data_IF_864089589017
#
_entry.id   IF_864089589017
#
_cell.length_a   1.000
_cell.length_b   1.000
_cell.length_c   1.000
_cell.angle_alpha   90.00
_cell.angle_beta   90.00
_cell.angle_gamma   90.00
#
_symmetry.space_group_name_H-M   'P 1'
#
loop_
_entity.id
_entity.type
_entity.pdbx_description
1 polymer ?
#
# COMPACT_ATOMS: atom_id res chain seq x y z
N UNK A 1 -25.88 24.85 4.57
CA UNK A 1 -25.00 25.23 5.09
C UNK A 1 -24.98 25.71 6.68
N UNK A 2 -24.65 24.72 7.60
CA UNK A 2 -24.84 24.96 8.96
C UNK A 2 -23.50 25.55 9.62
N UNK A 3 -23.35 26.64 10.26
CA UNK A 3 -22.22 27.27 10.58
C UNK A 3 -22.46 26.81 12.28
N UNK A 4 -20.98 26.31 12.38
CA UNK A 4 -20.86 25.97 13.87
C UNK A 4 -19.86 27.38 14.47
N UNK A 5 -20.59 27.99 15.09
CA UNK A 5 -20.17 29.25 15.82
C UNK A 5 -19.18 28.20 16.60
N UNK A 6 -18.20 28.27 16.78
CA UNK A 6 -17.32 27.99 17.83
C UNK A 6 -17.06 29.23 18.76
N UNK A 7 -17.34 29.59 20.51
CA UNK A 7 -16.86 29.85 21.05
C UNK A 7 -15.71 30.28 21.33
N UNK A 8 -15.01 31.79 21.16
CA UNK A 8 -13.19 31.80 21.31
C UNK A 8 -12.66 31.16 22.37
N UNK A 9 -12.90 30.68 23.18
CA UNK A 9 -12.28 29.42 24.17
C UNK A 9 -11.73 28.10 23.34
N UNK A 10 -12.57 27.62 22.61
CA UNK A 10 -12.79 26.51 21.66
C UNK A 10 -11.98 26.53 20.76
N UNK A 11 -11.70 27.81 20.17
CA UNK A 11 -10.47 28.51 19.02
C UNK A 11 -9.16 28.05 19.45
N UNK A 12 -8.87 28.69 20.89
CA UNK A 12 -7.51 28.32 21.14
C UNK A 12 -6.80 27.51 21.59
N UNK A 13 -8.04 26.50 22.13
CA UNK A 13 -7.83 24.90 22.75
C UNK A 13 -7.17 23.67 21.40
N UNK A 14 -7.73 24.17 20.63
CA UNK A 14 -8.05 23.48 19.56
C UNK A 14 -6.91 23.82 18.19
N UNK A 15 -6.40 25.23 18.54
CA UNK A 15 -5.46 25.08 17.95
C UNK A 15 -3.58 24.73 19.24
N UNK A 16 -3.85 25.34 20.32
CA UNK A 16 -2.77 25.06 21.12
C UNK A 16 -2.72 23.07 20.58
N UNK A 17 -3.34 22.43 20.27
CA UNK A 17 -3.43 21.15 20.20
C UNK A 17 -3.49 20.48 18.85
N UNK A 18 -3.27 21.60 17.98
CA UNK A 18 -2.83 21.57 16.69
C UNK A 18 -1.18 22.07 16.61
N UNK A 19 -0.74 22.89 17.30
CA UNK A 19 0.52 22.73 17.65
C UNK A 19 1.58 22.26 18.20
N UNK A 20 0.74 21.21 18.81
CA UNK A 20 1.99 19.91 19.32
C UNK A 20 1.88 18.78 18.41
N UNK A 21 0.86 18.45 17.57
CA UNK A 21 0.90 17.28 16.60
C UNK A 21 2.26 17.12 15.77
N UNK A 22 2.47 18.31 15.09
CA UNK A 22 4.24 18.06 14.29
C UNK A 22 5.40 17.23 15.47
N UNK A 23 5.06 18.45 15.93
CA UNK A 23 6.04 17.78 16.96
C UNK A 23 5.85 16.35 17.88
N UNK A 24 4.78 15.77 18.40
CA UNK A 24 4.43 14.60 18.68
C UNK A 24 5.03 13.32 17.52
N UNK A 25 4.30 13.73 16.21
CA UNK A 25 4.88 13.03 15.26
C UNK A 25 6.33 12.72 14.57
N UNK A 26 7.04 13.56 15.50
CA UNK A 26 8.74 13.93 14.43
C UNK A 26 9.46 13.49 16.08
N UNK A 27 8.69 13.16 17.30
CA UNK A 27 9.56 13.18 18.08
C UNK A 27 10.64 12.29 18.53
N UNK A 28 10.69 11.51 17.66
CA UNK A 28 11.97 10.33 17.34
C UNK A 28 12.93 11.04 16.33
N UNK A 29 12.67 12.04 15.39
CA UNK A 29 13.77 12.39 13.99
C UNK A 29 14.97 12.88 15.06
N UNK A 30 16.32 12.64 14.67
CA UNK A 30 17.42 12.55 15.07
C UNK A 30 18.32 13.52 13.70
N UNK A 31 17.86 14.90 13.11
CA UNK A 31 18.94 14.76 12.02
C UNK A 31 20.31 16.02 12.61
N UNK A 32 20.42 14.99 13.64
CA UNK A 32 22.19 15.86 14.31
C UNK A 32 22.21 17.32 14.59
N UNK A 33 21.28 18.31 14.57
CA UNK A 33 21.34 19.54 15.21
C UNK A 33 19.55 19.72 15.92
N UNK A 34 19.36 19.69 16.88
CA UNK A 34 18.00 20.54 17.73
C UNK A 34 17.55 21.37 16.47
N UNK A 35 18.19 22.56 16.23
CA UNK A 35 17.60 23.55 15.52
C UNK A 35 16.53 22.97 13.87
N UNK A 36 17.61 21.30 13.30
CA UNK A 36 17.34 20.93 12.14
C UNK A 36 16.00 20.46 12.26
N UNK A 37 15.42 19.70 13.70
CA UNK A 37 14.40 19.53 14.65
C UNK A 37 13.04 20.15 14.18
N UNK A 38 13.42 21.22 15.18
CA UNK A 38 12.83 22.85 15.29
C UNK A 38 12.19 23.29 13.61
N UNK A 39 12.99 23.37 12.98
CA UNK A 39 12.85 23.73 11.79
C UNK A 39 12.13 21.78 11.06
N UNK A 40 12.29 21.65 10.89
CA UNK A 40 11.40 20.41 10.48
C UNK A 40 9.66 20.18 10.83
N UNK A 41 9.84 20.65 12.25
CA UNK A 41 8.59 20.62 12.65
C UNK A 41 8.06 21.78 12.29
N UNK A 42 8.59 22.87 12.05
CA UNK A 42 7.54 24.26 12.02
C UNK A 42 7.28 24.28 10.39
N UNK A 43 8.07 23.70 9.41
CA UNK A 43 8.27 23.13 8.03
C UNK A 43 6.92 22.38 7.90
N UNK A 44 6.37 20.80 8.74
CA UNK A 44 4.95 20.19 8.31
C UNK A 44 3.92 21.32 8.76
N UNK A 45 4.36 21.66 10.24
CA UNK A 45 3.27 22.64 10.87
C UNK A 45 2.65 23.46 9.57
N UNK A 46 3.46 24.41 8.93
CA UNK A 46 3.15 25.22 7.93
C UNK A 46 2.39 24.18 6.75
N UNK A 47 2.95 23.60 6.16
CA UNK A 47 2.82 22.78 4.99
C UNK A 47 1.38 22.32 5.33
N UNK A 48 1.24 21.94 6.34
CA UNK A 48 -0.14 21.04 6.89
C UNK A 48 -1.10 22.31 6.68
N UNK A 49 -1.29 22.79 7.56
CA UNK A 49 -2.24 24.02 7.78
C UNK A 49 -2.55 24.52 5.93
N UNK A 50 -2.12 24.86 5.20
CA UNK A 50 -2.26 24.80 3.77
C UNK A 50 -1.71 24.31 2.69
N UNK A 51 -2.57 22.92 3.31
CA UNK A 51 -2.05 21.89 2.25
C UNK A 51 -2.52 22.21 0.30
N UNK A 52 -3.12 22.93 0.16
CA UNK A 52 -3.45 23.41 -1.45
C UNK A 52 -2.64 24.51 -1.75
N UNK A 53 -1.56 25.23 -1.26
CA UNK A 53 -1.26 26.51 -0.96
C UNK A 53 0.24 25.94 -1.48
N UNK A 54 1.08 26.90 -2.03
CA UNK A 54 2.57 26.94 -2.76
C UNK A 54 3.55 27.10 -1.32
N UNK A 55 4.72 26.57 -1.06
CA UNK A 55 5.34 26.20 -0.13
C UNK A 55 5.76 27.70 0.25
N UNK A 56 6.13 29.06 -0.60
CA UNK A 56 6.28 30.33 -0.30
C UNK A 56 5.19 30.70 0.05
N UNK A 57 3.71 30.18 -0.10
CA UNK A 57 2.83 30.89 0.61
C UNK A 57 1.96 30.05 2.20
N UNK A 58 2.39 28.85 2.07
CA UNK A 58 2.62 27.80 3.06
C UNK A 58 3.08 28.51 4.18
N UNK A 59 4.87 28.78 3.84
CA UNK A 59 5.37 29.14 4.96
C UNK A 59 5.70 30.49 5.16
N UNK A 60 4.28 31.71 4.71
CA UNK A 60 3.97 32.81 5.47
C UNK A 60 5.12 34.13 4.98
N UNK A 61 6.54 33.64 4.76
CA UNK A 61 7.16 34.54 4.39
C UNK A 61 8.22 34.49 3.67
N UNK A 62 9.28 35.02 2.67
CA UNK A 62 9.98 34.60 1.65
C UNK A 62 11.42 34.02 2.87
N UNK A 63 11.79 34.63 3.69
CA UNK A 63 12.57 33.75 4.71
C UNK A 63 12.30 32.72 5.18
N UNK A 64 10.85 32.63 5.56
CA UNK A 64 10.84 31.10 5.91
C UNK A 64 10.69 30.26 4.60
N UNK A 65 10.12 30.41 3.79
CA UNK A 65 10.30 29.97 1.78
C UNK A 65 11.73 29.76 1.71
N UNK A 66 12.44 30.25 1.94
CA UNK A 66 14.40 29.88 1.45
C UNK A 66 14.50 29.31 2.67
N UNK A 67 14.81 29.38 3.91
CA UNK A 67 14.91 28.23 4.94
C UNK A 67 14.43 27.03 4.66
N UNK A 68 12.99 26.52 4.31
CA UNK A 68 12.33 25.66 3.79
C UNK A 68 13.47 25.15 2.54
N UNK A 69 13.83 25.76 1.89
CA UNK A 69 14.27 24.90 0.33
C UNK A 69 15.89 24.69 0.97
N UNK A 70 16.62 25.35 2.09
CA UNK A 70 17.68 25.49 2.15
C UNK A 70 17.74 23.73 3.29
N UNK A 71 16.29 23.67 4.08
CA UNK A 71 16.26 22.60 4.87
C UNK A 71 16.21 21.05 3.80
N UNK A 72 15.67 21.42 2.37
CA UNK A 72 15.17 20.19 2.00
C UNK A 72 16.78 19.81 0.74
N UNK A 73 17.61 20.95 0.43
CA UNK A 73 19.16 20.61 -0.08
C UNK A 73 19.80 20.70 0.84
N UNK A 74 19.65 20.21 2.55
CA UNK A 74 20.43 19.78 3.44
C UNK A 74 21.32 18.40 3.46
N UNK A 75 22.49 18.90 3.38
CA UNK A 75 23.41 17.41 3.19
C UNK A 75 23.56 16.38 4.26
N UNK A 76 23.22 16.97 5.48
CA UNK A 76 23.14 16.57 7.05
C UNK A 76 22.25 15.59 7.29
N UNK A 77 21.64 15.01 6.68
CA UNK A 77 20.46 13.92 6.91
C UNK A 77 19.57 13.57 5.68
N UNK A 78 19.57 12.27 5.39
CA UNK A 78 18.25 11.93 4.75
C UNK A 78 17.32 11.92 4.86
N UNK A 79 16.49 11.96 3.61
CA UNK A 79 14.68 11.55 3.54
C UNK A 79 14.71 10.36 4.38
N UNK A 80 15.20 9.51 4.10
CA UNK A 80 14.87 8.28 5.06
C UNK A 80 15.15 8.32 6.75
N UNK A 81 15.26 9.22 7.30
CA UNK A 81 15.84 9.53 8.44
C UNK A 81 14.45 10.14 9.24
N UNK A 82 13.92 11.24 8.33
CA UNK A 82 12.43 11.47 8.42
C UNK A 82 11.48 10.50 8.60
N UNK A 83 11.29 9.49 7.48
CA UNK A 83 10.36 8.58 7.31
C UNK A 83 10.85 7.24 8.43
N UNK A 84 11.90 7.35 8.89
CA UNK A 84 12.37 6.43 9.88
C UNK A 84 11.78 7.13 11.37
N UNK A 85 11.57 8.15 11.84
CA UNK A 85 11.49 8.68 13.09
C UNK A 85 10.16 8.60 13.08
N UNK A 86 9.13 8.94 11.82
CA UNK A 86 7.68 9.30 11.69
C UNK A 86 7.09 7.60 11.65
N UNK A 87 7.67 6.69 11.23
CA UNK A 87 7.37 4.83 11.53
C UNK A 87 7.42 5.05 13.15
N UNK A 88 8.66 5.39 13.72
CA UNK A 88 8.73 5.34 15.17
C UNK A 88 7.26 5.77 15.82
N UNK A 89 6.78 7.24 15.74
CA UNK A 89 5.26 7.57 16.39
C UNK A 89 4.50 6.64 16.20
N UNK A 90 4.53 6.13 14.34
CA UNK A 90 3.31 5.31 14.03
C UNK A 90 3.19 3.74 14.88
N UNK A 91 4.58 3.33 14.79
CA UNK A 91 4.96 2.02 16.12
C UNK A 91 3.83 2.19 17.23
N UNK A 92 4.46 3.35 18.19
CA UNK A 92 3.69 3.83 19.20
C UNK A 92 2.46 3.51 19.27
N UNK A 93 1.78 3.91 18.28
CA UNK A 93 0.20 3.97 18.26
C UNK A 93 -0.65 2.80 17.72
N UNK A 94 0.42 2.19 17.22
CA UNK A 94 0.17 0.87 16.46
C UNK A 94 0.11 -0.27 18.27
N UNK A 95 1.10 -0.28 18.86
CA UNK A 95 1.02 -0.68 20.21
C UNK A 95 -0.22 -0.39 21.09
N UNK A 96 -1.19 0.27 20.49
CA UNK A 96 -2.57 0.34 21.45
C UNK A 96 -3.61 -0.83 20.89
N UNK A 97 -3.03 -1.30 20.00
CA UNK A 97 -4.20 -2.04 19.13
C UNK A 97 -3.71 -3.67 18.86
N UNK A 98 -4.34 -4.56 19.76
CA UNK A 98 -4.44 -5.57 19.19
C UNK A 98 -3.80 -6.60 17.74
N UNK A 99 -4.46 -6.08 16.53
CA UNK A 99 -4.51 -6.04 15.12
C UNK A 99 -4.16 -4.72 14.41
N UNK A 100 -3.74 -4.53 13.69
CA UNK A 100 -3.25 -3.57 12.78
C UNK A 100 -3.41 -4.25 11.37
N UNK A 101 -3.78 -3.38 10.38
CA UNK A 101 -3.84 -3.47 8.87
C UNK A 101 -2.74 -2.95 8.16
N UNK A 102 -1.68 -3.35 7.49
CA UNK A 102 -0.78 -2.79 6.96
C UNK A 102 -0.95 -2.86 5.50
N UNK A 103 -1.27 -1.63 5.36
CA UNK A 103 -1.72 -1.49 3.59
C UNK A 103 -0.95 -0.80 2.89
N UNK A 104 -0.67 -1.68 1.88
CA UNK A 104 0.33 -0.91 0.80
C UNK A 104 -0.12 -0.92 -0.46
N UNK A 105 0.34 -0.03 -0.87
CA UNK A 105 -0.02 0.58 -2.20
C UNK A 105 1.16 1.30 -3.11
N UNK A 106 1.19 1.42 -4.65
CA UNK A 106 2.21 1.89 -5.46
C UNK A 106 1.61 2.98 -5.68
N UNK A 107 1.96 4.32 -5.80
CA UNK A 107 1.38 5.48 -6.53
C UNK A 107 2.04 6.13 -7.31
N UNK A 108 2.08 7.12 -8.80
CA UNK A 108 3.04 7.73 -9.34
C UNK A 108 2.59 9.39 -9.06
N UNK A 109 3.75 9.71 -8.78
CA UNK A 109 3.84 11.62 -8.46
C UNK A 109 4.02 11.87 -9.97
N UNK A 110 3.26 12.76 -10.76
CA UNK A 110 3.72 13.05 -12.15
C UNK A 110 3.95 14.21 -12.29
N UNK A 111 4.99 14.44 -12.36
CA UNK A 111 6.17 16.03 -12.97
C UNK A 111 6.34 16.41 -14.08
N UNK A 112 5.09 15.58 -15.16
CA UNK A 112 5.50 15.75 -16.59
C UNK A 112 5.20 17.22 -17.01
N UNK A 113 4.67 17.83 -16.37
CA UNK A 113 4.09 19.82 -16.30
C UNK A 113 5.79 20.15 -16.13
N UNK A 114 6.68 19.90 -15.25
CA UNK A 114 7.67 20.29 -14.90
C UNK A 114 9.04 19.99 -15.45
N UNK A 115 9.20 20.41 -16.39
CA UNK A 115 10.10 19.80 -17.50
C UNK A 115 11.64 20.37 -16.48
N UNK A 116 12.32 20.99 -16.42
CA UNK A 116 13.33 21.62 -15.68
C UNK A 116 13.77 20.93 -14.52
N UNK A 117 13.00 20.16 -13.92
CA UNK A 117 13.29 18.87 -13.07
C UNK A 117 14.61 17.49 -13.08
N UNK A 118 15.60 17.96 -11.96
CA UNK A 118 16.29 16.88 -12.38
C UNK A 118 16.00 16.24 -11.74
N UNK A 119 16.87 14.32 -11.88
CA UNK A 119 16.02 13.60 -11.38
C UNK A 119 14.97 12.46 -11.21
N UNK A 120 14.19 13.04 -12.06
CA UNK A 120 12.83 12.70 -12.16
C UNK A 120 13.08 10.99 -13.24
N UNK A 121 12.16 9.66 -13.08
CA UNK A 121 12.24 8.99 -13.73
C UNK A 121 10.91 9.06 -15.05
N UNK A 122 10.64 7.79 -15.62
CA UNK A 122 9.52 7.54 -16.56
C UNK A 122 8.52 6.91 -15.64
N UNK A 123 6.95 7.23 -15.83
CA UNK A 123 5.96 6.48 -15.33
C UNK A 123 5.65 5.82 -16.13
N UNK A 124 4.37 4.92 -16.54
CA UNK A 124 3.55 4.08 -16.98
C UNK A 124 3.18 4.75 -18.06
N UNK A 125 3.30 5.44 -18.58
CA UNK A 125 2.95 5.84 -19.91
C UNK A 125 4.01 6.90 -20.65
N UNK A 126 4.43 6.29 -21.70
CA UNK A 126 5.16 7.20 -22.62
C UNK A 126 5.36 8.84 -22.56
N UNK A 127 6.25 9.42 -21.89
CA UNK A 127 6.55 10.78 -21.74
C UNK A 127 5.72 11.42 -20.65
N UNK A 128 5.49 10.49 -19.84
CA UNK A 128 4.82 10.97 -18.66
C UNK A 128 6.16 10.31 -17.29
N UNK A 129 6.64 11.92 -16.86
CA UNK A 129 8.21 11.74 -15.73
C UNK A 129 7.71 12.01 -14.47
N UNK A 130 8.22 11.80 -13.78
CA UNK A 130 8.28 11.74 -12.05
C UNK A 130 9.00 10.63 -11.45
N UNK A 131 8.33 10.39 -10.24
CA UNK A 131 8.36 9.37 -9.23
C UNK A 131 7.39 8.15 -8.89
N UNK A 132 7.60 7.08 -8.43
CA UNK A 132 6.93 6.12 -7.76
C UNK A 132 7.19 5.82 -6.59
N UNK A 133 6.10 6.45 -5.66
CA UNK A 133 5.85 5.90 -4.19
C UNK A 133 5.20 4.61 -3.60
N UNK A 134 6.07 3.88 -2.80
CA UNK A 134 5.20 2.28 -1.99
C UNK A 134 5.52 2.65 -0.95
N UNK A 135 4.22 3.14 -0.16
CA UNK A 135 3.49 3.33 0.78
C UNK A 135 3.01 1.49 1.48
N UNK A 136 3.30 1.77 2.63
CA UNK A 136 2.34 1.11 3.93
C UNK A 136 2.28 1.95 4.38
N UNK A 137 0.45 2.38 4.55
CA UNK A 137 0.25 2.69 5.40
C UNK A 137 -0.42 1.29 6.72
N UNK A 138 0.09 2.50 8.30
CA UNK A 138 -0.66 1.51 9.38
C UNK A 138 -2.71 1.96 9.53
N UNK A 139 -3.86 0.85 9.66
CA UNK A 139 -4.95 1.09 10.10
C UNK A 139 -5.35 0.35 10.73
N UNK A 140 -6.29 0.91 11.39
CA UNK A 140 -7.26 -0.17 12.87
C UNK A 140 -7.65 -0.76 12.05
N UNK A 141 -8.42 -1.80 12.78
CA UNK A 141 -9.43 -2.79 11.83
C UNK A 141 -10.75 -1.89 11.97
N UNK A 142 -10.94 -0.36 12.15
CA UNK A 142 -12.34 0.48 12.04
C UNK A 142 -11.78 1.15 11.20
N UNK A 143 -10.73 1.36 10.80
CA UNK A 143 -10.41 1.47 9.59
C UNK A 143 -9.63 3.34 9.61
N UNK A 144 -9.25 3.61 10.66
CA UNK A 144 -8.56 4.61 11.34
C UNK A 144 -7.22 4.37 10.88
N UNK A 145 -6.64 5.58 9.77
CA UNK A 145 -5.06 5.91 9.56
C UNK A 145 -4.36 5.98 10.94
N UNK A 146 -3.22 5.02 11.07
CA UNK A 146 -2.26 5.12 12.48
C UNK A 146 -1.46 5.81 12.11
N UNK A 147 -0.94 5.99 10.65
CA UNK A 147 0.50 6.10 9.96
C UNK A 147 0.83 5.65 9.14
N UNK A 148 2.09 6.32 8.58
CA UNK A 148 3.50 5.00 7.77
C UNK A 148 3.96 4.56 8.86
N UNK A 149 4.14 3.10 8.21
CA UNK A 149 5.05 2.45 8.84
C UNK A 149 6.28 2.23 7.95
N UNK A 150 6.01 2.13 6.32
CA UNK A 150 7.14 2.19 5.65
C UNK A 150 7.29 3.27 4.03
N UNK A 151 7.89 3.59 3.69
CA UNK A 151 8.06 4.53 2.37
C UNK A 151 9.11 3.98 1.78
N UNK A 152 8.91 4.05 0.35
CA UNK A 152 9.92 4.06 -0.48
C UNK A 152 9.53 4.79 -1.92
N UNK A 153 10.90 5.79 -2.01
CA UNK A 153 10.63 6.61 -3.48
C UNK A 153 11.49 6.64 -4.35
N UNK A 154 11.23 6.22 -5.50
CA UNK A 154 12.09 6.44 -6.57
C UNK A 154 11.87 6.54 -8.12
N UNK A 155 13.00 6.78 -9.01
CA UNK A 155 12.79 7.14 -10.36
C UNK A 155 13.05 6.12 -11.38
N UNK A 156 12.12 5.81 -12.23
CA UNK A 156 12.69 4.58 -12.93
C UNK A 156 13.88 5.32 -13.98
N UNK A 157 15.19 4.16 -14.31
CA UNK A 157 15.59 4.61 -15.07
C UNK A 157 15.51 4.23 -16.31
N UNK A 158 16.46 4.74 -17.21
CA UNK A 158 15.46 5.11 -19.26
C UNK A 158 15.67 3.38 -19.63
N UNK A 159 16.93 3.04 -18.87
CA UNK A 159 17.34 1.51 -19.53
C UNK A 159 16.11 0.50 -19.17
N UNK A 160 15.28 0.89 -18.25
CA UNK A 160 14.02 0.10 -17.95
C UNK A 160 13.03 0.14 -18.91
N UNK A 161 13.13 0.91 -19.88
CA UNK A 161 11.78 1.49 -20.47
C UNK A 161 11.67 0.31 -21.82
N UNK A 162 10.80 -0.27 -22.30
CA UNK A 162 10.32 -1.16 -22.88
C UNK A 162 11.00 -2.68 -22.35
N UNK A 163 11.25 -2.89 -21.50
CA UNK A 163 11.85 -4.48 -21.49
C UNK A 163 10.60 -5.21 -20.68
N UNK A 164 9.19 -4.96 -20.65
CA UNK A 164 8.17 -5.55 -20.81
C UNK A 164 8.39 -7.17 -21.74
N UNK A 165 8.68 -7.25 -22.37
CA UNK A 165 9.28 -8.54 -23.00
C UNK A 165 10.19 -9.35 -22.26
N UNK A 166 11.22 -8.91 -21.34
CA UNK A 166 12.54 -9.45 -20.64
C UNK A 166 11.48 -9.71 -18.92
N UNK A 167 10.37 -9.21 -19.02
CA UNK A 167 10.09 -8.85 -17.42
C UNK A 167 9.92 -10.13 -16.66
N UNK A 168 9.30 -11.31 -17.15
CA UNK A 168 9.34 -12.44 -16.99
C UNK A 168 10.25 -13.62 -16.75
N UNK A 169 11.61 -13.03 -17.64
CA UNK A 169 13.13 -13.62 -17.26
C UNK A 169 13.84 -13.26 -16.31
N UNK A 170 13.33 -12.03 -15.67
CA UNK A 170 14.49 -11.30 -14.76
C UNK A 170 13.60 -12.34 -13.24
N UNK A 171 14.56 -12.15 -12.45
CA UNK A 171 14.36 -12.38 -10.90
C UNK A 171 13.43 -11.22 -9.96
N UNK A 172 12.68 -11.60 -9.29
CA UNK A 172 11.90 -10.42 -8.13
C UNK A 172 12.49 -9.30 -7.49
N UNK A 173 13.86 -10.05 -7.50
CA UNK A 173 14.83 -8.89 -7.11
C UNK A 173 15.35 -7.68 -7.61
N UNK A 174 15.07 -8.13 -8.76
CA UNK A 174 15.55 -6.98 -10.34
C UNK A 174 14.65 -6.57 -10.53
N UNK A 175 13.14 -6.49 -10.55
CA UNK A 175 11.64 -5.70 -10.11
C UNK A 175 11.46 -5.12 -9.53
N UNK A 176 10.59 -3.91 -9.70
CA UNK A 176 9.63 -3.35 -8.90
C UNK A 176 9.57 -3.84 -8.08
N UNK A 177 8.68 -5.03 -7.99
CA UNK A 177 7.71 -6.07 -7.34
C UNK A 177 8.18 -6.29 -5.97
N UNK A 178 9.99 -6.68 -5.75
CA UNK A 178 10.62 -6.43 -4.71
C UNK A 178 10.47 -5.49 -3.75
N UNK A 179 9.78 -4.57 -4.31
CA UNK A 179 8.92 -3.65 -2.35
C UNK A 179 8.48 -3.79 -2.06
N UNK A 180 7.73 -4.71 -2.90
CA UNK A 180 6.39 -5.32 -2.41
C UNK A 180 6.70 -6.50 -0.76
N UNK A 181 7.99 -7.13 -1.13
CA UNK A 181 8.90 -8.25 -0.33
C UNK A 181 9.56 -7.16 0.85
N UNK A 182 9.98 -5.96 0.34
CA UNK A 182 11.05 -5.30 1.40
C UNK A 182 9.95 -4.58 2.19
N UNK A 183 8.57 -4.48 1.73
CA UNK A 183 7.88 -3.55 2.69
C UNK A 183 7.16 -4.42 3.44
N UNK A 184 6.89 -5.72 3.18
CA UNK A 184 6.82 -6.27 4.29
C UNK A 184 7.87 -7.47 5.11
N UNK A 185 8.63 -7.27 4.83
CA UNK A 185 10.45 -7.53 5.68
C UNK A 185 10.47 -6.58 6.66
N UNK A 186 10.31 -5.35 6.30
CA UNK A 186 10.14 -4.02 7.36
C UNK A 186 9.10 -3.99 8.58
N UNK A 187 7.87 -3.92 7.44
CA UNK A 187 6.50 -4.13 8.89
C UNK A 187 6.74 -5.01 9.70
N UNK A 188 7.29 -6.53 9.38
CA UNK A 188 7.25 -7.44 10.18
C UNK A 188 8.72 -6.61 11.74
N UNK A 189 9.50 -6.52 10.71
CA UNK A 189 10.50 -6.18 11.87
C UNK A 189 10.77 -4.91 12.93
N UNK A 190 9.27 -4.08 12.34
CA UNK A 190 8.81 -2.40 13.38
C UNK A 190 7.40 -3.22 14.44
N UNK A 191 6.93 -3.93 13.66
CA UNK A 191 5.60 -4.36 14.54
C UNK A 191 6.12 -5.49 15.58
N UNK A 192 5.64 -5.27 17.02
CA UNK A 192 6.04 -6.07 17.95
C UNK A 192 4.86 -7.91 17.77
N UNK A 193 5.69 -8.65 18.08
CA UNK A 193 5.00 -10.04 17.98
C UNK A 193 4.21 -10.30 18.52
N UNK A 194 3.69 -9.70 19.74
CA UNK A 194 2.01 -9.62 20.43
C UNK A 194 1.08 -8.97 19.66
N UNK A 195 1.28 -8.21 18.61
CA UNK A 195 0.35 -7.52 17.61
C UNK A 195 0.17 -8.40 16.49
N UNK A 196 -1.19 -8.67 15.99
CA UNK A 196 -1.39 -8.89 14.74
C UNK A 196 -1.18 -8.41 13.74
N UNK A 197 -0.41 -8.54 12.88
CA UNK A 197 -0.44 -7.83 11.65
C UNK A 197 -1.20 -8.40 10.38
N UNK A 198 -2.15 -7.93 9.51
CA UNK A 198 -2.54 -8.43 8.32
C UNK A 198 -2.30 -7.20 7.21
N UNK A 199 -1.23 -7.93 6.58
CA UNK A 199 -0.73 -6.91 5.35
C UNK A 199 -1.87 -7.25 4.42
N UNK A 200 -2.30 -5.91 3.61
CA UNK A 200 -3.47 -5.60 2.91
C UNK A 200 -2.80 -4.89 1.32
N UNK A 201 -2.80 -6.19 -0.22
CA UNK A 201 -2.73 -5.42 -1.06
C UNK A 201 -3.45 -5.89 -2.25
N UNK A 202 -3.22 -4.73 -3.40
CA UNK A 202 -4.42 -4.98 -4.38
C UNK A 202 -3.67 -6.46 -5.13
N UNK A 203 -4.36 -6.17 -6.55
CA UNK A 203 -4.06 -6.78 -7.62
C UNK A 203 -2.28 -7.01 -7.91
N UNK A 204 -1.74 -5.70 -7.52
CA UNK A 204 -0.29 -5.39 -8.03
C UNK A 204 0.45 -6.32 -6.99
N UNK A 205 0.32 -6.93 -5.60
CA UNK A 205 0.77 -7.39 -4.99
C UNK A 205 0.46 -8.82 -5.16
N UNK A 206 -0.35 -9.27 -5.96
CA UNK A 206 -0.51 -10.87 -6.37
C UNK A 206 0.56 -11.44 -7.03
N UNK A 207 2.13 -11.43 -6.57
CA UNK A 207 3.37 -12.02 -6.51
C UNK A 207 3.31 -13.25 -5.89
N UNK A 208 3.84 -14.07 -6.49
CA UNK A 208 4.03 -15.72 -6.11
C UNK A 208 5.19 -15.57 -5.14
N UNK A 209 6.24 -14.75 -5.15
CA UNK A 209 7.54 -14.20 -3.90
C UNK A 209 6.86 -14.34 -2.92
N UNK A 210 5.88 -13.06 -2.87
CA UNK A 210 5.73 -12.77 -1.31
C UNK A 210 4.59 -13.54 -0.78
N UNK A 211 3.58 -14.49 -1.52
CA UNK A 211 3.26 -15.21 -0.98
C UNK A 211 4.10 -16.32 -0.63
N UNK A 212 5.33 -16.55 -1.15
CA UNK A 212 6.00 -17.84 -0.50
C UNK A 212 7.53 -17.00 0.51
N UNK A 213 7.49 -15.84 0.80
CA UNK A 213 8.20 -15.05 1.87
C UNK A 213 8.08 -15.28 3.60
N UNK A 214 9.08 -15.90 4.12
CA UNK A 214 8.77 -16.36 5.11
C UNK A 214 8.11 -15.40 6.00
N UNK A 215 7.25 -15.65 6.89
CA UNK A 215 6.57 -14.80 7.72
C UNK A 215 6.81 -15.06 9.05
N UNK A 216 6.95 -13.80 10.43
CA UNK A 216 6.14 -14.21 11.79
C UNK A 216 4.63 -14.81 11.65
N UNK A 217 4.94 -15.60 13.19
CA UNK A 217 3.70 -16.14 13.03
C UNK A 217 2.30 -15.13 13.27
N UNK A 218 2.89 -13.32 13.74
CA UNK A 218 1.65 -13.02 13.86
C UNK A 218 1.32 -12.02 12.97
N UNK A 219 2.07 -12.49 11.13
CA UNK A 219 2.19 -12.09 10.09
C UNK A 219 1.46 -12.82 9.07
N UNK A 220 0.20 -11.70 8.97
CA UNK A 220 -0.61 -12.03 7.59
C UNK A 220 -0.53 -11.39 6.60
N UNK A 221 -1.43 -12.04 5.48
CA UNK A 221 -1.41 -11.35 4.54
C UNK A 221 -2.94 -11.73 3.91
N UNK A 222 -3.91 -10.42 3.65
CA UNK A 222 -4.90 -10.32 2.71
C UNK A 222 -4.78 -9.67 1.35
N UNK A 223 -4.57 -10.85 0.13
CA UNK A 223 -4.08 -10.46 -0.99
C UNK A 223 -5.16 -10.39 -2.37
N UNK A 224 -5.37 -9.15 -3.21
CA UNK A 224 -6.47 -9.34 -3.87
C UNK A 224 -5.57 -9.88 -5.33
N UNK A 225 -6.07 -11.31 -5.63
CA UNK A 225 -5.42 -12.54 -6.38
C UNK A 225 -6.30 -11.90 -7.61
N UNK A 226 -5.50 -11.75 -8.86
CA UNK A 226 -5.89 -11.45 -10.67
C UNK A 226 -5.41 -13.23 -11.09
N UNK A 227 -4.27 -13.50 -11.03
CA UNK A 227 -3.99 -14.35 -11.66
C UNK A 227 -4.64 -16.04 -11.73
N UNK A 228 -4.73 -16.73 -12.49
CA UNK A 228 -5.41 -17.42 -12.76
C UNK A 228 -4.47 -18.41 -12.47
N UNK A 229 -4.16 -19.10 -11.49
CA UNK A 229 -2.54 -19.85 -11.22
C UNK A 229 -3.27 -21.30 -11.25
N UNK A 230 -2.14 -22.14 -11.72
CA UNK A 230 -1.97 -23.62 -10.98
C UNK A 230 -1.87 -23.92 -9.90
N UNK A 231 -2.87 -24.97 -9.26
CA UNK A 231 -3.56 -24.92 -8.05
C UNK A 231 -3.79 -26.87 -7.48
N UNK A 232 -3.66 -27.15 -6.59
CA UNK A 232 -4.06 -28.61 -6.11
C UNK A 232 -5.16 -28.03 -5.03
N UNK A 233 -5.98 -28.33 -5.15
CA UNK A 233 -7.34 -28.42 -4.26
C UNK A 233 -7.11 -29.62 -3.00
N UNK A 234 -6.95 -28.84 -1.73
CA UNK A 234 -6.13 -29.77 -0.54
C UNK A 234 -7.29 -30.72 -0.26
N UNK A 235 -8.99 -30.35 -0.19
CA UNK A 235 -9.42 -31.38 -0.05
C UNK A 235 -9.46 -32.59 -1.07
N UNK A 236 -9.63 -32.58 -1.96
CA UNK A 236 -9.15 -33.48 -3.49
C UNK A 236 -8.24 -34.47 -2.76
N UNK A 237 -6.67 -33.80 -2.40
CA UNK A 237 -5.61 -34.99 -1.87
C UNK A 237 -6.17 -35.59 -1.21
N UNK A 238 -7.35 -35.49 0.18
CA UNK A 238 -6.99 -36.30 0.82
C UNK A 238 -8.50 -37.93 -0.07
N UNK A 239 -9.16 -37.48 -1.09
CA UNK A 239 -9.81 -38.41 -1.28
C UNK A 239 -9.05 -39.36 -2.63
N UNK A 240 -8.50 -38.84 -3.29
CA UNK A 240 -7.71 -39.29 -4.62
C UNK A 240 -6.37 -39.76 -4.05
N UNK A 241 -5.20 -39.26 -3.66
CA UNK A 241 -4.08 -39.37 -3.25
C UNK A 241 -3.16 -38.99 -4.31
N UNK A 242 -3.78 -38.41 -5.11
CA UNK A 242 -3.06 -37.70 -6.32
C UNK A 242 -3.46 -36.27 -6.63
N UNK A 243 -3.58 -35.64 -6.30
CA UNK A 243 -4.18 -34.41 -6.65
C UNK A 243 -4.38 -33.55 -8.31
N UNK A 244 -5.23 -33.62 -8.79
CA UNK A 244 -5.19 -33.12 -10.42
C UNK A 244 -4.78 -31.64 -10.29
N UNK A 245 -3.92 -31.31 -10.88
CA UNK A 245 -3.73 -30.00 -11.26
C UNK A 245 -4.34 -29.09 -11.82
N UNK A 246 -5.53 -28.26 -11.26
CA UNK A 246 -6.27 -27.58 -11.89
C UNK A 246 -6.22 -26.13 -11.73
N UNK A 247 -6.77 -25.30 -12.53
CA UNK A 247 -6.46 -23.71 -12.45
C UNK A 247 -7.46 -22.67 -11.36
N UNK A 248 -7.15 -22.08 -10.38
CA UNK A 248 -7.65 -21.97 -9.14
C UNK A 248 -9.05 -20.59 -9.82
N UNK A 249 -9.03 -20.07 -10.26
CA UNK A 249 -10.64 -19.48 -10.92
C UNK A 249 -11.56 -20.40 -11.27
N UNK A 250 -11.51 -21.39 -12.10
CA UNK A 250 -12.64 -22.04 -12.10
C UNK A 250 -12.79 -23.07 -10.97
N UNK A 251 -11.73 -23.90 -10.38
CA UNK A 251 -11.42 -24.58 -9.10
C UNK A 251 -12.85 -23.70 -8.16
N UNK A 252 -12.38 -22.74 -7.78
CA UNK A 252 -13.03 -22.33 -6.34
C UNK A 252 -14.41 -21.55 -7.10
N UNK A 253 -14.86 -22.04 -8.59
CA UNK A 253 -16.05 -21.71 -8.57
C UNK A 253 -16.95 -22.78 -8.37
N UNK A 254 -16.22 -24.06 -8.65
CA UNK A 254 -16.32 -25.65 -8.01
C UNK A 254 -17.19 -26.01 -6.93
N UNK A 255 -16.71 -25.11 -5.86
CA UNK A 255 -16.97 -25.04 -4.42
C UNK A 255 -18.26 -24.39 -4.08
N UNK A 256 -18.26 -25.73 -3.23
CA UNK A 256 -20.13 -24.86 -2.60
C UNK A 256 -19.58 -23.70 -1.90
N UNK A 257 -20.97 -23.22 -1.85
CA UNK A 257 -20.98 -21.72 -1.26
C UNK A 257 -21.09 -21.96 0.08
N UNK A 258 -20.48 -21.08 1.00
CA UNK A 258 -20.46 -21.09 2.69
C UNK A 258 -21.67 -20.11 3.06
N UNK A 259 -21.81 -19.35 2.38
CA UNK A 259 -22.31 -17.96 2.20
C UNK A 259 -22.91 -16.88 1.51
N UNK A 260 -23.86 -15.81 2.08
CA UNK A 260 -23.64 -14.62 0.75
C UNK A 260 -23.75 -13.74 1.83
N UNK A 261 -23.08 -12.41 1.13
CA UNK A 261 -23.18 -11.31 1.41
C UNK A 261 -23.66 -9.68 0.65
N UNK A 262 -24.48 -8.95 1.53
CA UNK A 262 -25.23 -7.79 0.53
C UNK A 262 -24.37 -6.70 0.43
N UNK A 263 -24.59 -6.73 -0.22
CA UNK A 263 -23.05 -5.28 -0.72
C UNK A 263 -23.38 -3.88 -1.25
N UNK A 264 -23.66 -2.74 -0.61
CA UNK A 264 -24.07 -1.77 -1.15
C UNK A 264 -23.33 -1.00 -2.13
N UNK A 265 -23.54 -1.28 -3.59
CA UNK A 265 -23.12 -0.53 -4.64
C UNK A 265 -23.50 0.89 -4.73
N UNK A 266 -22.52 1.64 -4.57
CA UNK A 266 -22.42 3.40 -4.88
C UNK A 266 -22.80 3.51 -6.25
N UNK A 267 -23.35 4.56 -6.82
CA UNK A 267 -23.88 5.09 -7.83
C UNK A 267 -22.31 5.56 -8.51
N UNK A 268 -22.72 5.20 -9.62
CA UNK A 268 -21.05 6.24 -10.27
C UNK A 268 -21.82 5.82 -11.55
N UNK A 269 -20.72 7.06 -12.80
CA UNK A 269 -21.15 7.61 -14.39
C UNK A 269 -22.05 6.44 -15.15
N UNK A 270 -21.28 4.99 -14.72
CA UNK A 270 -22.22 3.97 -15.59
C UNK A 270 -23.29 3.12 -14.86
N UNK A 271 -23.39 3.53 -13.35
CA UNK A 271 -24.62 2.45 -12.76
C UNK A 271 -25.15 3.32 -11.64
N UNK A 272 -26.29 3.16 -11.39
CA UNK A 272 -27.26 3.34 -10.17
C UNK A 272 -27.08 2.64 -9.02
N UNK A 273 -26.95 3.24 -8.14
CA UNK A 273 -26.91 2.72 -6.78
C UNK A 273 -27.90 1.75 -6.55
N UNK A 274 -27.00 0.54 -5.90
CA UNK A 274 -28.38 -0.78 -5.82
C UNK A 274 -27.93 -1.96 -4.55
N UNK A 275 -28.31 -2.65 -4.13
CA UNK A 275 -27.74 -4.14 -3.19
C UNK A 275 -27.25 -5.07 -4.43
N UNK A 276 -26.03 -5.17 -4.11
CA UNK A 276 -25.60 -6.70 -4.69
C UNK A 276 -25.90 -7.84 -3.88
N UNK A 277 -25.93 -9.00 -4.16
CA UNK A 277 -26.09 -9.91 -3.63
C UNK A 277 -24.69 -10.59 -3.78
N UNK A 278 -23.36 -11.07 -2.96
CA UNK A 278 -22.81 -11.85 -3.43
C UNK A 278 -22.56 -13.30 -2.64
N UNK A 279 -22.60 -14.26 -3.46
CA UNK A 279 -22.31 -15.25 -2.88
C UNK A 279 -20.92 -15.84 -2.67
N UNK A 280 -20.33 -16.71 -1.14
CA UNK A 280 -19.31 -16.51 -0.82
C UNK A 280 -18.68 -17.77 -0.76
N UNK A 281 -17.48 -18.08 -1.55
CA UNK A 281 -16.85 -19.44 -1.60
C UNK A 281 -15.28 -19.19 -0.64
N UNK A 282 -14.99 -20.00 -0.14
CA UNK A 282 -13.74 -20.31 0.69
C UNK A 282 -13.12 -21.79 0.79
N UNK A 283 -12.29 -21.77 0.55
CA UNK A 283 -11.23 -22.93 0.07
C UNK A 283 -9.82 -23.07 0.57
N UNK A 284 -8.65 -23.83 0.33
CA UNK A 284 -7.06 -24.35 0.82
C UNK A 284 -6.99 -25.03 -0.39
N UNK A 285 -5.58 -24.38 -0.69
CA UNK A 285 -5.42 -24.40 -2.20
C UNK A 285 -3.88 -24.57 -1.61
N UNK A 286 -3.24 -25.59 -2.46
CA UNK A 286 -1.36 -25.33 -2.73
C UNK A 286 -1.75 -24.65 -4.12
N UNK A 287 -0.92 -22.92 -3.85
CA UNK A 287 -0.47 -22.70 -5.19
C UNK A 287 1.31 -23.44 -5.89
N UNK A 288 1.02 -23.65 -7.14
CA UNK A 288 2.08 -24.38 -7.70
C UNK A 288 3.77 -22.94 -8.34
N UNK A 289 4.23 -23.21 -8.47
CA UNK A 289 5.54 -22.70 -8.38
C UNK A 289 5.20 -22.17 -10.02
N UNK A 290 5.41 -20.76 -10.13
CA UNK A 290 5.27 -20.97 -11.81
C UNK A 290 6.36 -20.61 -12.60
N UNK A 291 5.77 -21.90 -13.85
CA UNK A 291 6.58 -22.21 -15.03
C UNK A 291 7.80 -21.12 -15.28
N UNK A 292 7.87 -20.13 -14.98
CA UNK A 292 8.66 -19.30 -15.72
C UNK A 292 9.49 -18.49 -14.11
N UNK A 293 9.27 -18.74 -12.87
CA UNK A 293 9.93 -18.48 -12.36
C UNK A 293 11.96 -19.10 -12.15
N UNK A 294 12.32 -18.53 -11.88
CA UNK A 294 13.83 -19.18 -11.77
C UNK A 294 14.61 -20.08 -11.22
N UNK A 295 14.96 -20.98 -12.14
CA UNK A 295 15.63 -22.80 -11.55
C UNK A 295 16.56 -22.18 -10.45
N UNK A 296 17.47 -20.96 -10.02
CA UNK A 296 18.44 -21.02 -9.37
C UNK A 296 18.27 -20.48 -8.07
N UNK A 297 16.87 -19.85 -7.77
CA UNK A 297 16.37 -19.94 -6.25
C UNK A 297 15.26 -20.74 -6.15
N UNK A 298 15.23 -22.02 -6.08
CA UNK A 298 14.01 -23.45 -5.71
C UNK A 298 13.01 -22.75 -4.87
N UNK A 299 12.25 -23.20 -5.37
CA UNK A 299 10.86 -22.61 -4.52
C UNK A 299 9.77 -23.69 -4.16
N UNK A 300 9.41 -23.39 -3.11
CA UNK A 300 8.00 -24.83 -2.81
C UNK A 300 6.61 -24.45 -3.16
N UNK A 301 5.54 -25.14 -3.55
CA UNK A 301 4.33 -24.56 -3.74
C UNK A 301 3.76 -24.45 -2.05
N UNK A 302 2.73 -23.17 -2.30
CA UNK A 302 2.37 -22.36 -0.89
C UNK A 302 1.34 -22.76 -1.10
N UNK A 303 0.74 -23.04 0.23
CA UNK A 303 -0.58 -22.94 0.55
C UNK A 303 -1.41 -21.98 1.03
N UNK A 304 -2.26 -21.77 0.62
CA UNK A 304 -3.02 -20.68 0.91
C UNK A 304 -4.43 -20.77 1.21
N UNK A 305 -5.24 -19.98 1.81
CA UNK A 305 -6.79 -19.59 2.07
C UNK A 305 -7.13 -18.67 0.88
N UNK A 306 -8.30 -19.25 -0.23
CA UNK A 306 -8.87 -18.60 -1.11
C UNK A 306 -10.29 -18.33 -0.54
N UNK A 307 -10.81 -16.44 -1.08
CA UNK A 307 -12.18 -16.59 -0.62
C UNK A 307 -12.39 -15.90 -2.14
N UNK A 308 -13.65 -16.18 -2.76
CA UNK A 308 -14.60 -16.04 -3.78
C UNK A 308 -15.46 -15.31 -3.23
N UNK A 309 -16.24 -13.60 -3.29
CA UNK A 309 -16.89 -13.45 -3.48
C UNK A 309 -17.27 -12.67 -4.55
N UNK A 310 -18.74 -13.54 -5.31
CA UNK A 310 -18.80 -12.88 -6.69
C UNK A 310 -20.45 -12.89 -7.02
N UNK A 311 -21.17 -11.67 -7.47
CA UNK A 311 -22.34 -11.36 -7.12
C UNK A 311 -22.89 -12.76 -8.30
N UNK A 312 -24.12 -12.64 -7.88
CA UNK A 312 -25.04 -14.20 -8.56
C UNK A 312 -25.37 -13.32 -9.94
N UNK A 313 -26.07 -12.18 -9.98
CA UNK A 313 -26.66 -11.93 -11.15
C UNK A 313 -26.34 -10.17 -11.72
N UNK A 314 -25.04 -10.25 -12.09
CA UNK A 314 -24.59 -8.62 -12.27
C UNK A 314 -25.18 -8.14 -13.50
N UNK A 315 -25.88 -7.00 -13.46
CA UNK A 315 -25.91 -6.45 -14.29
C UNK A 315 -24.74 -6.30 -15.57
N UNK A 316 -25.50 -6.44 -17.21
CA UNK A 316 -25.51 -6.77 -18.60
C UNK A 316 -24.49 -6.03 -18.58
N UNK A 317 -24.71 -4.65 -18.08
CA UNK A 317 -23.32 -3.51 -18.85
C UNK A 317 -22.02 -3.29 -17.35
N UNK A 318 -21.86 -4.41 -16.37
CA UNK A 318 -20.70 -4.54 -15.75
C UNK A 318 -20.42 -6.15 -16.32
N UNK A 319 -20.40 -6.67 -16.92
CA UNK A 319 -19.73 -8.28 -17.42
C UNK A 319 -19.33 -7.94 -18.58
N UNK A 320 -19.67 -6.80 -18.78
CA UNK A 320 -18.93 -6.47 -20.74
C UNK A 320 -17.80 -5.44 -20.22
N UNK A 321 -17.58 -5.00 -18.99
CA UNK A 321 -15.95 -4.45 -18.39
C UNK A 321 -15.66 -5.79 -17.78
N UNK A 322 -15.84 -6.70 -17.19
CA UNK A 322 -15.28 -7.49 -16.42
C UNK A 322 -14.32 -8.27 -17.72
N UNK A 323 -14.69 -8.47 -18.87
CA UNK A 323 -14.61 -9.10 -19.75
C UNK A 323 -13.47 -8.38 -20.75
N UNK A 324 -13.45 -7.07 -20.69
CA UNK A 324 -12.43 -6.32 -21.48
C UNK A 324 -10.68 -5.80 -20.74
N UNK A 325 -10.90 -6.42 -19.55
CA UNK A 325 -9.45 -5.89 -18.66
C UNK A 325 -8.49 -7.37 -18.70
N UNK A 326 -8.34 -8.14 -19.30
CA UNK A 326 -7.25 -9.10 -19.79
C UNK A 326 -6.33 -8.29 -20.87
#
# INVERSE_FOLDING_TARGET
>A
MIGIVLKEGIKVEVSKKMEKWAAQELQYADLGDTRRKKRLISIVENLASQPSTSVPQASGNLAAASATYDFWNSPYFHPSDIIAAQAKSTVERIKEHPIVLAVQDTTSLDFTTQKAKKGMGYLDYKKSFGLKVHTTLGVSPQGIPLGLINQYVWAREEKNLGIAKQRKKRETEEKESQRWLDSLSETQQQIPEDIQVVTIGDCEADIFDLFAQSRSPNSHLLIRGTHNRKVNYLEDKQRSGHPETKYLHQTIREIKACGSLDVQVKRNPNHEARLAKLTVRFASFEIQVPSHHSKATPRQPVKLQVILAEEENPPIAELILSVGSS
#
